data_IF_596434102573
#
_entry.id   IF_596434102573
#
_cell.length_a   1.000
_cell.length_b   1.000
_cell.length_c   1.000
_cell.angle_alpha   90.00
_cell.angle_beta   90.00
_cell.angle_gamma   90.00
#
_symmetry.space_group_name_H-M   'P 1'
#
loop_
_entity.id
_entity.type
_entity.pdbx_description
1 polymer ?
#
# COMPACT_ATOMS: atom_id res chain seq x y z
N UNK A 1 -6.59 -4.08 28.89
CA UNK A 1 -7.49 -4.12 27.61
C UNK A 1 -6.82 -3.25 26.25
N UNK A 2 -6.44 -1.87 26.45
CA UNK A 2 -5.75 -1.15 26.00
C UNK A 2 -4.88 -1.52 25.59
N UNK A 3 -3.48 -2.05 26.26
CA UNK A 3 -2.10 -2.55 25.56
C UNK A 3 -2.11 -3.74 24.86
N UNK A 4 -3.40 -4.36 24.86
CA UNK A 4 -3.16 -6.04 23.89
C UNK A 4 -3.74 -4.71 22.99
N UNK A 5 -4.76 -4.14 22.42
CA UNK A 5 -5.08 -3.15 20.98
C UNK A 5 -4.00 -2.53 20.74
N UNK A 6 -3.39 -1.71 21.53
CA UNK A 6 -2.00 -0.82 21.09
C UNK A 6 -0.83 -2.35 20.13
N UNK A 7 -0.55 -3.43 21.30
CA UNK A 7 0.02 -4.59 20.91
C UNK A 7 -0.37 -5.28 18.79
N UNK A 8 -2.00 -5.10 18.63
CA UNK A 8 -2.14 -5.71 17.69
C UNK A 8 -2.22 -4.60 16.24
N UNK A 9 -2.22 -3.06 17.04
CA UNK A 9 -2.24 -2.20 15.90
C UNK A 9 -0.76 -1.62 15.70
N UNK A 10 0.29 -2.09 16.16
CA UNK A 10 2.12 -2.10 15.96
C UNK A 10 2.24 -3.20 15.31
N UNK A 11 1.46 -4.72 15.55
CA UNK A 11 1.14 -5.66 14.48
C UNK A 11 1.59 -5.32 13.36
N UNK A 12 0.31 -4.90 13.08
CA UNK A 12 -0.29 -4.69 11.81
C UNK A 12 0.22 -3.58 11.17
N UNK A 13 1.29 -2.51 11.78
CA UNK A 13 1.50 -1.05 11.21
C UNK A 13 0.53 -0.22 11.03
N UNK A 14 -0.88 -0.37 11.79
CA UNK A 14 -1.86 0.15 11.35
C UNK A 14 -1.79 1.89 10.68
N UNK A 15 -0.71 2.64 11.63
CA UNK A 15 -0.43 3.85 10.51
C UNK A 15 0.01 3.71 9.13
N UNK A 16 0.22 2.48 8.93
CA UNK A 16 0.28 2.30 7.19
C UNK A 16 -0.86 2.21 6.28
N UNK A 17 -2.33 2.21 6.50
CA UNK A 17 -3.11 2.49 6.28
C UNK A 17 -3.25 3.58 5.53
N UNK A 18 -2.44 5.03 5.80
CA UNK A 18 -2.99 5.88 5.15
C UNK A 18 -1.88 5.51 3.34
N UNK A 19 -1.71 4.85 3.35
CA UNK A 19 -1.01 4.74 1.82
C UNK A 19 -2.16 3.39 0.78
N UNK A 20 -3.02 2.87 1.42
CA UNK A 20 -3.84 2.39 0.66
C UNK A 20 -5.48 3.43 0.49
N UNK A 21 -5.71 3.05 1.64
CA UNK A 21 -7.37 4.25 2.01
C UNK A 21 -7.16 5.08 1.57
N UNK A 22 -6.72 6.20 0.71
CA UNK A 22 -7.07 7.59 0.06
C UNK A 22 -7.13 7.37 -1.05
N UNK A 23 -6.35 6.49 -1.63
CA UNK A 23 -6.39 5.37 -2.84
C UNK A 23 -7.84 5.26 -3.37
N UNK A 24 -8.46 4.85 -2.34
CA UNK A 24 -9.55 3.47 -2.46
C UNK A 24 -10.39 4.74 -2.67
N UNK A 25 -10.53 5.57 -1.31
CA UNK A 25 -11.37 6.57 -1.39
C UNK A 25 -11.81 7.88 -2.14
N UNK A 26 -10.03 7.92 -3.37
CA UNK A 26 -10.34 8.77 -4.45
C UNK A 26 -11.17 8.29 -5.54
N UNK A 27 -11.13 6.64 -5.35
CA UNK A 27 -11.77 6.21 -6.74
C UNK A 27 -13.14 6.00 -6.47
N UNK A 28 -13.58 5.84 -5.38
CA UNK A 28 -15.09 5.74 -4.70
C UNK A 28 -15.36 6.76 -5.08
N UNK A 29 -15.13 8.29 -4.43
CA UNK A 29 -15.37 9.58 -5.04
C UNK A 29 -15.43 9.96 -6.61
N UNK A 30 -14.50 9.59 -7.41
CA UNK A 30 -14.41 9.58 -8.71
C UNK A 30 -16.13 8.65 -9.17
N UNK A 31 -15.53 7.70 -8.79
CA UNK A 31 -16.78 6.68 -9.10
C UNK A 31 -18.42 7.05 -9.08
N UNK A 32 -18.28 7.41 -7.62
CA UNK A 32 -19.65 8.29 -7.29
C UNK A 32 -19.68 9.84 -7.82
N UNK A 33 -19.11 9.96 -8.13
CA UNK A 33 -19.27 11.65 -8.80
C UNK A 33 -19.78 12.48 -7.64
N UNK A 34 -18.83 12.22 -5.86
CA UNK A 34 -19.08 13.41 -4.95
C UNK A 34 -18.75 11.70 -3.95
N UNK A 35 -19.82 12.13 -2.94
CA UNK A 35 -19.37 11.24 -1.73
C UNK A 35 -20.60 10.11 -1.98
N UNK A 36 -19.87 8.71 -2.08
CA UNK A 36 -20.23 7.58 -2.18
C UNK A 36 -21.47 7.44 -1.15
N UNK A 37 -22.53 6.43 -1.18
CA UNK A 37 -23.44 6.23 -0.67
C UNK A 37 -22.85 5.75 1.00
N UNK A 38 -23.32 5.81 2.26
CA UNK A 38 -22.17 5.64 3.27
C UNK A 38 -22.58 4.35 3.64
N UNK A 39 -23.48 3.24 3.08
CA UNK A 39 -23.26 1.74 3.45
C UNK A 39 -21.90 1.58 2.69
N UNK A 40 -21.86 1.61 1.53
CA UNK A 40 -21.30 1.25 0.63
C UNK A 40 -19.81 1.95 0.96
N UNK A 41 -19.93 2.76 1.15
CA UNK A 41 -18.79 3.45 1.74
C UNK A 41 -17.68 3.17 3.09
N UNK A 42 -19.07 2.85 4.31
CA UNK A 42 -18.37 2.60 5.38
C UNK A 42 -17.55 0.57 5.24
N UNK A 43 -18.63 -0.53 4.29
CA UNK A 43 -17.90 -1.39 3.44
C UNK A 43 -16.71 -1.29 2.91
N UNK A 44 -16.41 -0.35 2.15
CA UNK A 44 -15.10 -0.20 1.41
C UNK A 44 -14.06 0.07 2.67
N UNK A 45 -14.65 0.98 3.59
CA UNK A 45 -13.68 1.14 4.47
C UNK A 45 -12.86 -0.11 5.01
N UNK A 46 -14.08 -1.19 5.72
CA UNK A 46 -13.78 -2.02 6.60
C UNK A 46 -12.98 -2.90 5.37
N UNK A 47 -13.49 -3.13 4.23
CA UNK A 47 -12.89 -3.94 3.60
C UNK A 47 -11.03 -3.44 3.37
N UNK A 48 -10.64 -2.43 3.20
CA UNK A 48 -9.27 -1.71 3.05
C UNK A 48 -8.78 -2.24 4.51
N UNK A 49 -9.33 -2.18 5.04
CA UNK A 49 -8.24 -2.03 6.98
C UNK A 49 -8.44 -3.70 6.87
N UNK A 50 -9.32 -4.42 6.68
CA UNK A 50 -9.35 -5.82 6.84
C UNK A 50 -8.45 -6.51 6.01
N UNK A 51 -8.26 -6.23 4.78
CA UNK A 51 -7.80 -7.08 3.66
C UNK A 51 -6.01 -6.61 4.32
N UNK A 52 -5.72 -5.57 4.48
CA UNK A 52 -4.39 -4.58 5.03
C UNK A 52 -3.68 -5.48 6.47
N UNK A 53 -4.93 -5.50 7.34
CA UNK A 53 -4.96 -6.24 8.77
C UNK A 53 -3.70 -8.27 8.53
N UNK A 54 -5.14 -8.30 7.49
CA UNK A 54 -4.77 -10.20 7.23
C UNK A 54 -3.29 -10.12 6.29
N UNK A 55 -2.94 -9.16 5.22
CA UNK A 55 -1.72 -9.58 4.89
C UNK A 55 -0.74 -9.05 5.61
N UNK A 56 -0.58 -8.14 6.37
CA UNK A 56 0.60 -7.52 7.02
C UNK A 56 0.42 -8.60 8.10
N UNK A 57 -0.80 -9.54 8.94
CA UNK A 57 0.12 -10.16 9.78
C UNK A 57 0.24 -11.89 9.22
N UNK A 58 0.11 -11.67 8.22
CA UNK A 58 0.26 -13.13 7.57
C UNK A 58 1.80 -12.87 7.08
N UNK A 59 1.93 -11.65 6.85
CA UNK A 59 3.39 -10.98 6.16
C UNK A 59 4.57 -11.45 7.64
N UNK A 60 3.92 -11.08 9.03
CA UNK A 60 4.64 -11.17 10.13
C UNK A 60 5.02 -12.85 10.10
N UNK A 61 3.78 -13.51 10.16
CA UNK A 61 3.97 -15.25 10.37
C UNK A 61 5.18 -15.51 9.44
N UNK A 62 5.06 -15.27 8.12
CA UNK A 62 5.55 -16.24 6.62
C UNK A 62 7.07 -15.80 7.32
N UNK A 63 7.52 -14.07 7.98
CA UNK A 63 9.06 -13.48 7.57
C UNK A 63 9.23 -13.91 9.14
N UNK A 64 8.83 -14.63 10.26
CA UNK A 64 9.61 -14.46 11.63
C UNK A 64 10.41 -15.56 11.90
N UNK A 65 10.93 -16.19 11.19
CA UNK A 65 12.52 -16.32 11.15
C UNK A 65 13.41 -15.69 10.86
N UNK A 66 13.22 -14.70 9.66
CA UNK A 66 14.12 -13.85 9.24
C UNK A 66 13.67 -12.37 9.98
N UNK A 67 12.65 -11.96 10.60
CA UNK A 67 12.06 -11.30 11.62
C UNK A 67 13.14 -11.36 13.04
N UNK A 68 13.38 -12.47 13.34
CA UNK A 68 14.64 -13.03 14.32
C UNK A 68 16.00 -12.73 14.49
N UNK A 69 16.24 -12.93 13.12
CA UNK A 69 18.16 -12.59 12.70
C UNK A 69 17.84 -11.19 12.65
N UNK A 70 17.10 -10.21 12.11
CA UNK A 70 17.49 -9.10 11.39
C UNK A 70 17.60 -8.53 12.93
N UNK A 71 18.39 -6.92 13.33
CA UNK A 71 18.54 -6.27 14.13
C UNK A 71 17.43 -5.74 14.45
N UNK A 72 17.21 -4.91 13.06
CA UNK A 72 15.76 -3.70 13.26
C UNK A 72 14.50 -4.58 13.59
N UNK A 73 14.14 -6.15 13.29
CA UNK A 73 13.02 -6.40 12.92
C UNK A 73 12.87 -7.18 14.59
N UNK A 74 13.91 -7.57 15.08
CA UNK A 74 13.96 -8.66 16.07
C UNK A 74 13.26 -8.28 17.64
N UNK A 75 13.02 -7.07 17.72
CA UNK A 75 12.09 -6.53 18.65
C UNK A 75 10.66 -6.62 18.33
N UNK A 76 10.24 -6.74 17.50
CA UNK A 76 8.75 -7.09 16.83
C UNK A 76 8.15 -7.77 17.94
N UNK A 77 6.62 -7.65 17.48
CA UNK A 77 5.79 -8.89 19.02
C UNK A 77 5.77 -9.99 18.84
N UNK A 78 5.92 -10.82 17.50
CA UNK A 78 5.93 -12.44 17.35
C UNK A 78 7.57 -13.02 17.85
N UNK A 79 8.54 -12.32 17.26
CA UNK A 79 10.05 -12.49 17.82
C UNK A 79 10.94 -12.33 19.20
N UNK A 80 9.62 -11.26 19.92
CA UNK A 80 9.88 -11.26 21.29
C UNK A 80 8.97 -12.06 21.93
N UNK A 81 7.74 -13.32 21.36
CA UNK A 81 7.13 -13.63 21.77
C UNK A 81 5.83 -12.77 22.79
N UNK A 82 5.75 -11.06 22.34
CA UNK A 82 4.32 -10.27 22.51
C UNK A 82 3.05 -11.27 22.24
N UNK A 83 3.14 -11.63 20.98
CA UNK A 83 2.43 -12.28 20.64
C UNK A 83 2.42 -13.94 20.15
N UNK A 84 1.78 -14.70 20.19
CA UNK A 84 2.00 -15.92 20.10
C UNK A 84 1.57 -16.29 18.26
N UNK A 85 2.14 -17.29 18.20
CA UNK A 85 2.22 -17.40 16.74
C UNK A 85 0.31 -17.99 16.66
N UNK A 86 -0.47 -18.68 17.43
CA UNK A 86 -1.61 -18.86 17.20
C UNK A 86 -2.37 -17.67 17.40
N UNK A 87 -2.27 -16.84 18.37
CA UNK A 87 -2.91 -15.35 18.27
C UNK A 87 -2.82 -15.28 16.97
N UNK A 88 -1.56 -15.08 16.37
CA UNK A 88 -1.30 -13.99 15.18
C UNK A 88 -2.19 -14.80 13.88
N UNK A 89 -2.04 -16.09 13.97
CA UNK A 89 -3.13 -17.10 12.72
C UNK A 89 -4.23 -16.58 13.33
N UNK A 90 -4.97 -16.40 14.64
CA UNK A 90 -6.04 -15.90 14.47
C UNK A 90 -6.69 -14.69 14.13
N UNK A 91 -5.85 -13.90 14.20
CA UNK A 91 -5.94 -12.67 13.85
C UNK A 91 -5.87 -12.24 12.21
N UNK A 92 -5.20 -12.93 11.45
CA UNK A 92 -5.12 -12.97 10.09
C UNK A 92 -6.40 -14.02 9.64
N UNK A 93 -6.84 -14.85 10.45
CA UNK A 93 -7.88 -15.47 9.86
C UNK A 93 -9.25 -14.84 10.13
N UNK A 94 -9.31 -13.96 11.46
CA UNK A 94 -10.86 -12.98 11.41
C UNK A 94 -10.25 -11.78 10.69
N UNK A 95 -9.43 -11.00 10.42
CA UNK A 95 -9.19 -9.78 9.18
C UNK A 95 -9.66 -10.60 7.82
N UNK A 96 -9.17 -12.13 7.51
CA UNK A 96 -9.48 -12.31 6.04
C UNK A 96 -11.27 -12.61 5.87
N UNK A 97 -11.61 -13.21 7.05
CA UNK A 97 -12.44 -13.48 7.05
C UNK A 97 -14.00 -12.52 6.73
N UNK A 98 -13.72 -10.85 8.32
CA UNK A 98 -14.07 -9.96 7.83
C UNK A 98 -13.78 -9.16 6.23
N UNK A 99 -12.83 -9.22 5.95
CA UNK A 99 -12.84 -8.40 4.55
C UNK A 99 -13.53 -9.42 3.33
N UNK A 100 -13.47 -11.13 3.34
CA UNK A 100 -14.35 -11.53 2.54
C UNK A 100 -15.77 -11.28 2.47
N UNK A 101 -16.12 -10.88 4.21
CA UNK A 101 -17.44 -10.43 4.27
C UNK A 101 -17.65 -9.08 4.33
N UNK A 102 -16.96 -8.49 4.44
CA UNK A 102 -17.34 -6.92 3.85
C UNK A 102 -17.48 -6.87 2.13
N UNK A 103 -16.83 -7.80 1.41
CA UNK A 103 -16.51 -7.74 -0.21
C UNK A 103 -17.86 -8.08 -0.41
N UNK A 104 -18.94 -9.48 0.16
CA UNK A 104 -20.42 -10.12 -0.37
C UNK A 104 -21.26 -9.11 0.17
N UNK A 105 -21.13 -8.25 1.21
CA UNK A 105 -22.19 -6.61 1.50
C UNK A 105 -22.08 -6.08 0.33
N UNK A 106 -20.94 -5.75 -0.37
CA UNK A 106 -20.69 -5.03 -1.48
C UNK A 106 -21.82 -5.12 -2.72
N UNK A 107 -21.13 -6.57 -3.23
CA UNK A 107 -21.35 -7.52 -4.25
C UNK A 107 -20.77 -8.23 -4.66
N UNK A 108 -21.41 -9.05 -5.62
CA UNK A 108 -21.42 -10.41 -5.75
C UNK A 108 -19.67 -10.45 -7.07
N UNK A 109 -19.13 -9.70 -7.22
CA UNK A 109 -18.50 -9.46 -7.96
C UNK A 109 -17.03 -9.12 -7.21
N UNK A 110 -17.25 -8.34 -6.50
CA UNK A 110 -16.19 -7.79 -5.12
C UNK A 110 -15.92 -9.12 -3.79
N UNK A 111 -16.92 -9.94 -3.49
CA UNK A 111 -17.29 -11.21 -3.16
C UNK A 111 -16.09 -12.52 -3.74
N UNK A 112 -16.79 -12.62 -5.16
CA UNK A 112 -15.58 -13.55 -5.60
C UNK A 112 -14.38 -13.08 -5.66
N UNK A 113 -14.10 -11.47 -6.22
CA UNK A 113 -12.76 -11.33 -6.65
C UNK A 113 -11.46 -11.43 -5.20
N UNK A 114 -12.43 -11.10 -3.65
CA UNK A 114 -12.04 -11.46 -2.31
C UNK A 114 -10.94 -12.43 -2.30
N UNK A 115 -11.15 -13.42 -2.74
CA UNK A 115 -10.51 -14.80 -2.84
C UNK A 115 -9.31 -14.94 -3.82
N UNK A 116 -8.87 -14.49 -5.07
CA UNK A 116 -7.66 -14.30 -5.06
C UNK A 116 -6.70 -13.10 -4.80
N UNK A 117 -7.97 -11.80 -4.37
CA UNK A 117 -7.01 -11.08 -4.00
C UNK A 117 -5.93 -11.44 -2.78
N UNK A 118 -6.83 -12.17 -1.97
CA UNK A 118 -6.11 -12.52 -0.18
C UNK A 118 -4.93 -13.59 -0.83
N UNK A 119 -4.87 -14.49 -1.86
CA UNK A 119 -4.03 -15.43 -2.70
C UNK A 119 -3.03 -14.33 -2.93
N UNK A 120 -3.11 -13.22 -3.63
CA UNK A 120 -2.25 -11.86 -3.93
C UNK A 120 -1.18 -11.54 -3.02
N UNK A 121 -2.39 -11.09 -2.28
CA UNK A 121 -1.69 -10.34 -0.98
C UNK A 121 -0.45 -11.51 -0.14
N UNK A 122 -1.26 -12.67 0.53
CA UNK A 122 -0.42 -13.27 1.26
C UNK A 122 0.48 -13.65 -0.11
N UNK A 123 0.72 -14.19 -0.90
CA UNK A 123 1.52 -14.55 -1.54
C UNK A 123 2.78 -13.32 -1.59
N UNK A 124 2.68 -12.10 -1.69
CA UNK A 124 3.58 -10.73 -1.42
C UNK A 124 4.56 -11.34 -0.64
N UNK A 125 4.12 -11.77 0.74
CA UNK A 125 5.25 -12.46 1.16
C UNK A 125 6.29 -13.70 1.38
N UNK A 126 6.25 -14.07 0.41
CA UNK A 126 7.12 -15.26 -0.16
C UNK A 126 8.20 -14.63 -1.42
N UNK A 127 7.81 -13.31 -2.28
CA UNK A 127 8.72 -13.09 -3.12
C UNK A 127 9.86 -13.17 -3.03
N UNK A 128 10.58 -11.98 -2.10
CA UNK A 128 11.38 -12.30 -1.49
C UNK A 128 12.30 -13.06 -1.61
N UNK A 129 11.68 -14.41 -1.67
CA UNK A 129 12.75 -15.63 -1.51
C UNK A 129 13.08 -15.99 -2.92
N UNK A 130 12.13 -15.75 -4.11
CA UNK A 130 12.85 -16.00 -5.39
C UNK A 130 12.55 -14.97 -6.52
N UNK A 131 12.30 -13.95 -6.29
CA UNK A 131 12.19 -12.70 -7.28
C UNK A 131 12.59 -11.22 -6.44
N UNK A 132 13.45 -10.94 -7.48
CA UNK A 132 13.86 -9.07 -7.06
C UNK A 132 13.04 -8.24 -7.29
N UNK A 133 11.94 -8.38 -7.89
CA UNK A 133 10.45 -7.57 -7.90
C UNK A 133 9.92 -7.55 -7.81
N UNK A 134 10.00 -8.17 -5.59
CA UNK A 134 9.22 -8.23 -4.82
C UNK A 134 8.26 -6.41 -4.54
N UNK A 135 8.75 -5.41 -4.87
CA UNK A 135 8.62 -3.91 -4.95
C UNK A 135 7.10 -3.81 -5.97
N UNK A 136 7.46 -4.56 -6.94
CA UNK A 136 6.11 -4.14 -7.93
C UNK A 136 5.14 -4.88 -7.04
N UNK A 137 5.30 -6.10 -7.00
CA UNK A 137 3.90 -7.29 -6.27
C UNK A 137 3.20 -6.49 -5.02
N UNK A 138 4.17 -6.00 -4.51
CA UNK A 138 3.70 -5.13 -2.56
C UNK A 138 3.40 -4.07 -3.87
N UNK A 139 3.21 -3.17 -4.73
CA UNK A 139 2.53 -1.92 -4.94
C UNK A 139 1.57 -2.45 -5.96
N UNK A 140 1.44 -3.56 -6.70
CA UNK A 140 0.16 -4.13 -7.19
C UNK A 140 -0.74 -4.43 -6.03
N UNK A 141 -0.21 -5.13 -4.80
CA UNK A 141 -1.12 -5.54 -4.01
C UNK A 141 -1.82 -4.54 -3.40
N UNK A 142 -1.11 -3.23 -2.78
CA UNK A 142 -1.97 -1.81 -2.46
C UNK A 142 -2.79 -1.54 -3.72
N UNK A 143 -2.43 -0.82 -5.26
CA UNK A 143 -2.78 -1.18 -6.21
C UNK A 143 -4.50 -1.82 -6.25
N UNK A 144 -4.63 -3.27 -5.84
CA UNK A 144 -5.91 -3.42 -5.76
C UNK A 144 -6.92 -2.67 -5.38
N UNK A 145 -6.70 -1.24 -4.20
CA UNK A 145 -7.48 -1.14 -3.12
C UNK A 145 -8.54 -0.43 -4.27
N UNK A 146 -7.83 0.59 -5.27
CA UNK A 146 -8.92 1.29 -6.11
C UNK A 146 -9.87 0.63 -7.11
N UNK A 147 -9.52 -0.48 -7.39
CA UNK A 147 -9.66 -1.04 -8.56
C UNK A 147 -11.18 -1.69 -7.62
N UNK A 148 -11.09 -2.39 -6.19
CA UNK A 148 -11.95 -2.82 -5.64
C UNK A 148 -12.66 -2.10 -5.19
N UNK A 149 -12.61 -0.71 -4.74
CA UNK A 149 -13.37 0.67 -4.32
C UNK A 149 -14.48 0.88 -5.43
N UNK A 150 -13.94 0.76 -6.96
CA UNK A 150 -15.05 0.99 -8.42
C UNK A 150 -15.66 -0.03 -8.12
N UNK A 151 -15.21 -0.99 -8.22
CA UNK A 151 -16.36 -2.84 -8.22
C UNK A 151 -17.28 -2.77 -7.20
N UNK A 152 -16.89 -2.19 -5.90
CA UNK A 152 -17.85 -2.22 -4.86
C UNK A 152 -19.03 -0.93 -5.18
N UNK A 153 -18.69 0.04 -5.96
CA UNK A 153 -20.03 1.03 -5.95
C UNK A 153 -20.39 0.39 -7.69
N UNK A 154 -19.75 0.01 -8.85
CA UNK A 154 -20.38 -0.27 -9.93
C UNK A 154 -20.61 -1.78 -10.21
N UNK A 155 -20.13 -2.72 -9.86
CA UNK A 155 -19.83 -3.67 -9.64
C UNK A 155 -19.07 -4.44 -11.67
N UNK A 156 -18.41 -3.52 -11.97
CA UNK A 156 -17.35 -3.56 -12.87
C UNK A 156 -16.06 -2.87 -12.83
N UNK A 157 -15.48 -3.57 -13.70
CA UNK A 157 -14.25 -2.89 -14.08
C UNK A 157 -14.21 -2.17 -15.41
N UNK A 158 -13.45 -0.43 -14.97
CA UNK A 158 -13.33 0.28 -16.12
C UNK A 158 -11.99 0.64 -16.29
N UNK A 159 -11.82 2.18 -17.30
CA UNK A 159 -10.34 2.54 -17.18
C UNK A 159 -10.17 3.11 -15.79
N UNK A 160 -10.77 4.02 -15.39
CA UNK A 160 -10.31 4.84 -14.65
C UNK A 160 -9.47 4.37 -13.48
N UNK A 161 -9.93 3.05 -12.45
CA UNK A 161 -9.50 2.41 -11.49
C UNK A 161 -8.23 1.84 -11.66
N UNK A 162 -8.14 1.20 -13.38
CA UNK A 162 -6.84 0.61 -13.52
C UNK A 162 -6.10 1.44 -13.48
N UNK A 163 -5.62 2.96 -14.09
CA UNK A 163 -4.91 3.76 -14.31
C UNK A 163 -4.28 4.35 -12.93
N UNK A 164 -5.11 3.85 -11.72
CA UNK A 164 -5.04 4.55 -10.81
C UNK A 164 -4.04 3.76 -10.16
N UNK A 165 -5.02 1.91 -10.15
CA UNK A 165 -4.08 0.99 -9.79
C UNK A 165 -2.64 1.07 -10.24
N UNK A 166 -2.32 1.36 -11.79
CA UNK A 166 -0.98 1.23 -12.15
C UNK A 166 -0.12 2.44 -11.66
N UNK A 167 -1.31 3.85 -11.36
CA UNK A 167 -0.35 4.73 -10.42
C UNK A 167 0.24 4.30 -8.56
N UNK A 168 -0.40 3.37 -8.02
CA UNK A 168 -0.20 3.13 -7.01
C UNK A 168 0.55 2.26 -7.14
N UNK A 169 0.86 1.05 -8.13
CA UNK A 169 2.00 -0.17 -8.26
C UNK A 169 3.17 0.72 -7.82
N UNK A 170 3.71 1.65 -9.33
CA UNK A 170 4.61 2.36 -9.33
C UNK A 170 5.27 3.15 -8.06
N UNK A 171 4.31 3.93 -7.81
CA UNK A 171 4.45 4.77 -6.26
C UNK A 171 5.43 3.36 -5.02
N UNK A 172 4.24 3.15 -4.79
CA UNK A 172 4.30 1.93 -3.31
C UNK A 172 5.87 1.15 -4.13
N UNK A 173 5.86 0.60 -5.42
CA UNK A 173 7.60 0.24 -5.71
C UNK A 173 8.43 0.95 -5.70
N UNK A 174 8.15 2.61 -5.86
CA UNK A 174 9.28 3.20 -5.89
C UNK A 174 9.65 3.75 -4.38
N UNK A 175 8.64 3.97 -3.44
CA UNK A 175 9.02 3.97 -2.08
C UNK A 175 9.37 3.03 -1.49
N UNK A 176 8.94 2.07 -1.69
CA UNK A 176 9.54 0.78 -1.24
C UNK A 176 11.03 0.17 -1.13
N UNK A 177 11.21 0.30 -2.79
CA UNK A 177 13.03 0.45 -2.89
C UNK A 177 13.31 1.31 -1.95
N UNK A 178 13.01 1.94 -1.89
CA UNK A 178 14.43 3.83 -1.01
C UNK A 178 14.05 2.55 0.34
N UNK A 179 13.54 2.42 0.95
CA UNK A 179 13.20 1.44 2.57
C UNK A 179 13.62 0.32 2.18
N UNK A 180 13.72 -0.30 1.26
CA UNK A 180 14.61 -1.72 1.27
C UNK A 180 16.30 -1.10 0.82
N UNK A 181 16.64 -0.05 1.25
CA UNK A 181 18.21 0.18 1.37
C UNK A 181 18.27 0.20 2.99
N UNK A 182 17.85 0.04 3.94
CA UNK A 182 17.97 -0.13 5.55
C UNK A 182 18.20 -1.55 5.71
N UNK A 183 17.77 -2.85 4.60
CA UNK A 183 17.93 -4.04 4.91
C UNK A 183 18.86 -4.54 3.79
N UNK A 184 19.85 -3.94 3.10
CA UNK A 184 20.55 -4.28 2.18
C UNK A 184 21.15 -5.50 2.61
N UNK A 185 22.69 -5.09 3.22
CA UNK A 185 23.87 -5.75 4.19
C UNK A 185 23.13 -6.83 4.30
N UNK A 186 21.56 -7.01 5.85
CA UNK A 186 21.18 -8.22 5.65
C UNK A 186 20.58 -8.97 5.02
N UNK A 187 19.92 -8.45 4.05
CA UNK A 187 18.87 -9.09 2.72
C UNK A 187 19.99 -9.82 2.40
N UNK A 188 21.53 -9.80 1.73
CA UNK A 188 22.47 -10.24 1.41
C UNK A 188 23.34 -11.20 1.73
N UNK A 189 23.64 -11.09 3.19
CA UNK A 189 24.04 -12.31 3.87
C UNK A 189 23.13 -13.18 4.12
N UNK A 190 21.86 -13.25 4.19
CA UNK A 190 21.04 -14.38 4.30
C UNK A 190 20.18 -14.79 2.85
N UNK A 191 20.80 -14.59 1.54
CA UNK A 191 20.29 -14.79 0.60
C UNK A 191 18.92 -14.27 -0.12
N UNK A 192 18.24 -13.29 0.93
CA UNK A 192 16.68 -12.71 -0.27
C UNK A 192 17.16 -12.00 -1.04
N UNK A 193 15.83 -11.60 -2.24
CA UNK A 193 16.07 -11.24 -3.12
C UNK A 193 15.51 -9.77 -3.26
N UNK A 194 16.19 -8.72 -3.89
CA UNK A 194 15.79 -7.50 -4.62
C UNK A 194 16.51 -6.83 -4.95
N UNK A 195 15.61 -5.32 -5.63
CA UNK A 195 16.93 -5.12 -6.66
C UNK A 195 17.60 -3.97 -5.92
N UNK A 196 17.90 -3.66 -4.45
CA UNK A 196 18.89 -3.35 -3.74
C UNK A 196 19.96 -4.51 -3.35
N UNK A 197 19.33 -5.73 -3.35
CA UNK A 197 20.38 -6.95 -3.04
C UNK A 197 21.20 -6.90 -4.45
N UNK A 198 20.37 -7.23 -5.44
CA UNK A 198 20.78 -7.01 -7.30
C UNK A 198 21.79 -6.42 -7.90
N UNK A 199 21.73 -4.84 -8.00
CA UNK A 199 22.46 -3.90 -8.37
C UNK A 199 22.41 -2.58 -7.45
N UNK A 200 23.03 -2.92 -5.81
CA UNK A 200 22.90 -1.75 -5.30
C UNK A 200 22.16 -1.10 -5.03
N UNK A 201 22.33 -0.22 -3.76
CA UNK A 201 21.53 0.98 -3.97
C UNK A 201 21.34 1.91 -4.21
N UNK A 202 22.93 2.26 -5.03
CA UNK A 202 22.61 3.56 -6.05
C UNK A 202 21.88 3.28 -7.25
N UNK A 203 21.90 1.72 -7.84
CA UNK A 203 21.02 1.94 -9.07
C UNK A 203 19.55 1.55 -8.48
N UNK A 204 19.25 1.05 -7.32
CA UNK A 204 17.83 0.57 -7.25
C UNK A 204 17.07 2.09 -7.13
N UNK A 205 18.10 3.04 -6.43
CA UNK A 205 17.30 4.42 -6.11
C UNK A 205 17.21 4.93 -7.51
N UNK A 206 18.08 4.59 -8.65
CA UNK A 206 17.78 5.14 -10.05
C UNK A 206 16.10 4.43 -10.31
N UNK A 207 16.35 3.21 -10.38
CA UNK A 207 14.96 2.36 -10.72
C UNK A 207 13.80 2.57 -10.01
N UNK A 208 13.73 3.38 -9.09
CA UNK A 208 12.49 3.98 -7.73
C UNK A 208 12.18 5.29 -8.83
N UNK A 209 13.16 6.06 -9.27
CA UNK A 209 13.31 7.43 -9.93
C UNK A 209 12.18 7.01 -11.15
N UNK A 210 12.52 5.99 -11.73
CA UNK A 210 12.09 5.84 -13.11
C UNK A 210 10.24 5.59 -12.57
N UNK A 211 10.42 4.15 -11.63
CA UNK A 211 9.21 3.99 -11.53
C UNK A 211 8.60 5.15 -10.96
N UNK A 212 8.78 6.39 -9.80
CA UNK A 212 7.93 7.23 -9.67
C UNK A 212 7.92 8.37 -10.79
N UNK A 213 8.84 8.38 -12.01
CA UNK A 213 8.03 8.95 -13.00
C UNK A 213 6.77 8.19 -14.14
N UNK A 214 7.00 7.11 -14.16
CA UNK A 214 5.42 6.06 -13.89
C UNK A 214 4.53 6.33 -13.66
N UNK A 215 4.52 6.62 -12.11
CA UNK A 215 3.46 7.17 -11.55
C UNK A 215 2.76 8.57 -11.59
N UNK A 216 3.48 9.24 -11.56
CA UNK A 216 3.28 10.66 -12.27
C UNK A 216 2.75 10.58 -13.39
N UNK A 217 2.58 10.29 -14.24
CA UNK A 217 2.47 9.69 -15.66
C UNK A 217 0.75 9.11 -15.64
N UNK A 218 0.65 8.20 -14.68
CA UNK A 218 -0.45 7.04 -15.07
C UNK A 218 -1.29 8.22 -13.87
N UNK A 219 -1.01 9.04 -12.93
CA UNK A 219 -2.02 9.84 -12.26
C UNK A 219 -2.68 10.77 -12.57
N UNK A 220 -1.22 11.53 -13.95
CA UNK A 220 -1.86 12.20 -15.00
C UNK A 220 -2.96 11.68 -15.74
N UNK A 221 -2.95 10.74 -16.47
CA UNK A 221 -3.18 9.78 -17.43
C UNK A 221 -5.03 9.91 -16.81
N UNK A 222 -5.31 9.78 -15.26
CA UNK A 222 -6.12 9.34 -14.71
C UNK A 222 -6.30 10.20 -14.28
N UNK A 223 -6.44 11.67 -13.87
CA UNK A 223 -6.97 12.51 -13.98
C UNK A 223 -7.42 13.54 -15.41
N UNK A 224 -6.91 12.85 -16.71
CA UNK A 224 -7.04 13.24 -17.72
C UNK A 224 -8.81 12.45 -18.61
N UNK A 225 -8.49 10.89 -17.94
CA UNK A 225 -9.89 10.63 -18.43
C UNK A 225 -10.61 10.76 -17.73
N UNK A 226 -10.49 11.04 -16.23
CA UNK A 226 -11.78 11.17 -15.40
C UNK A 226 -12.47 12.77 -15.21
N UNK A 227 -11.54 13.70 -16.29
CA UNK A 227 -11.80 15.06 -16.82
C UNK A 227 -11.90 15.91 -15.60
N UNK A 228 -10.53 15.56 -14.42
CA UNK A 228 -10.29 16.03 -12.86
C UNK A 228 -10.16 18.14 -13.63
N UNK A 229 -10.46 18.57 -12.98
CA UNK A 229 -10.49 20.02 -12.69
C UNK A 229 -9.12 21.08 -11.69
N UNK A 230 -8.69 21.97 -12.02
CA UNK A 230 -7.87 23.09 -11.73
C UNK A 230 -7.14 22.32 -10.19
N UNK A 231 -8.30 22.19 -9.64
CA UNK A 231 -7.50 22.03 -8.16
C UNK A 231 -6.85 20.38 -7.68
N UNK A 232 -7.27 19.64 -8.95
CA UNK A 232 -6.87 18.13 -9.13
C UNK A 232 -4.90 18.05 -10.01
N UNK A 233 -5.01 19.30 -11.00
CA UNK A 233 -3.97 19.66 -11.44
C UNK A 233 -2.94 20.16 -10.70
N UNK A 234 -3.52 21.33 -9.58
CA UNK A 234 -2.24 21.98 -9.02
C UNK A 234 -1.72 20.76 -7.74
N UNK A 235 -2.87 19.84 -6.90
CA UNK A 235 -2.06 19.09 -6.42
C UNK A 235 -1.22 18.15 -7.20
N UNK A 236 -1.62 17.83 -8.27
CA UNK A 236 -0.57 17.06 -8.98
C UNK A 236 0.94 17.75 -8.83
N UNK A 237 0.65 18.75 -9.18
CA UNK A 237 1.93 19.60 -9.50
C UNK A 237 2.68 19.81 -7.77
N UNK A 238 1.82 19.61 -7.03
CA UNK A 238 2.82 19.86 -5.28
C UNK A 238 3.30 18.52 -5.45
N UNK A 239 2.48 17.30 -6.05
CA UNK A 239 2.90 15.60 -6.00
C UNK A 239 4.24 15.26 -6.09
N UNK A 240 4.40 16.16 -7.60
CA UNK A 240 5.91 16.22 -8.33
C UNK A 240 6.96 16.74 -7.61
N UNK A 241 6.76 17.87 -6.89
CA UNK A 241 7.43 18.36 -5.91
C UNK A 241 7.99 17.32 -4.81
N UNK A 242 6.81 16.89 -4.12
CA UNK A 242 7.26 16.22 -2.89
C UNK A 242 8.33 14.65 -3.63
N UNK A 243 7.47 13.87 -4.63
CA UNK A 243 8.58 12.92 -5.14
C UNK A 243 9.58 13.79 -5.43
N UNK A 244 10.20 14.58 -6.12
CA UNK A 244 11.45 15.39 -6.47
C UNK A 244 11.97 15.46 -4.80
N UNK A 245 10.90 16.13 -3.89
CA UNK A 245 12.28 16.27 -2.48
C UNK A 245 12.12 14.57 -1.86
N UNK A 246 11.56 13.98 -1.68
CA UNK A 246 11.69 12.31 -1.27
C UNK A 246 12.81 12.04 -1.40
N UNK A 247 13.24 11.76 -2.99
CA UNK A 247 14.38 11.57 -3.71
C UNK A 247 15.64 12.25 -3.65
N UNK A 248 15.93 13.63 -3.00
CA UNK A 248 16.71 14.43 -2.53
C UNK A 248 17.06 14.31 -1.40
N UNK A 249 15.87 13.89 -0.41
CA UNK A 249 16.27 13.71 1.20
C UNK A 249 17.10 11.66 1.36
N UNK A 250 16.31 10.84 0.54
CA UNK A 250 16.08 9.66 0.58
C UNK A 250 18.46 9.34 0.50
N UNK A 251 18.94 8.89 1.18
CA UNK A 251 19.98 8.43 1.92
C UNK A 251 20.24 7.02 2.03
N UNK A 252 20.91 6.37 0.97
CA UNK A 252 20.88 4.82 1.55
C UNK A 252 22.04 4.64 2.69
N UNK A 253 21.06 4.24 3.65
CA UNK A 253 21.68 3.70 4.67
C UNK A 253 21.50 4.74 6.30
N UNK A 254 21.01 5.77 6.15
CA UNK A 254 20.15 6.77 7.03
C UNK A 254 19.25 6.28 7.27
N UNK A 255 18.73 5.61 8.35
CA UNK A 255 17.14 5.59 8.70
C UNK A 255 16.41 6.31 8.82
N UNK A 256 17.32 7.66 9.32
CA UNK A 256 16.28 8.77 9.62
C UNK A 256 15.60 9.25 8.43
N UNK A 257 16.67 9.47 7.77
CA UNK A 257 15.99 10.08 5.97
C UNK A 257 14.97 9.31 5.52
N UNK A 258 15.26 7.83 5.14
CA UNK A 258 14.77 7.13 4.58
C UNK A 258 13.41 7.29 5.35
N UNK A 259 13.12 6.80 7.00
CA UNK A 259 11.70 6.57 7.20
C UNK A 259 11.13 8.26 7.01
N UNK A 260 11.86 9.39 6.50
CA UNK A 260 11.20 10.52 6.42
C UNK A 260 10.40 10.53 4.95
N UNK A 261 11.61 9.85 4.28
CA UNK A 261 10.86 9.59 2.78
C UNK A 261 9.98 8.98 2.83
N UNK A 262 9.89 7.63 3.57
CA UNK A 262 8.92 6.58 3.39
C UNK A 262 7.40 6.90 4.12
N UNK A 263 7.06 7.77 5.05
CA UNK A 263 6.18 7.99 5.67
C UNK A 263 5.81 9.36 6.03
N UNK A 264 6.37 10.40 6.13
CA UNK A 264 6.03 11.45 5.71
C UNK A 264 5.56 12.51 4.48
N UNK A 265 6.53 12.05 3.37
CA UNK A 265 6.65 12.65 1.93
C UNK A 265 5.11 11.39 1.99
N UNK A 266 5.30 10.31 1.35
CA UNK A 266 4.16 9.49 1.17
C UNK A 266 2.75 9.48 1.30
N UNK A 267 3.01 9.30 2.53
CA UNK A 267 1.17 9.79 3.55
C UNK A 267 0.81 11.41 3.45
N UNK A 268 1.86 12.16 2.78
CA UNK A 268 1.26 13.86 2.35
C UNK A 268 0.66 13.57 0.61
N UNK A 269 1.11 12.89 0.10
CA UNK A 269 1.41 12.86 -1.24
C UNK A 269 -0.19 11.67 -1.59
N UNK A 270 -0.46 10.88 -0.49
CA UNK A 270 -1.49 9.92 -0.56
C UNK A 270 -2.99 10.93 -0.34
N UNK A 271 -2.95 11.58 1.03
CA UNK A 271 -3.70 12.48 1.49
C UNK A 271 -4.06 13.65 0.71
N UNK A 272 -3.03 14.56 -0.04
CA UNK A 272 -3.34 15.63 -0.66
C UNK A 272 -4.04 15.16 -2.09
N UNK A 273 -3.77 13.90 -2.42
CA UNK A 273 -4.26 13.45 -3.70
C UNK A 273 -5.90 13.15 -3.32
N UNK A 274 -6.26 12.68 -2.44
CA UNK A 274 -7.92 12.46 -2.17
C UNK A 274 -8.41 13.66 -1.58
N UNK A 275 -7.90 14.34 -1.14
CA UNK A 275 -8.44 15.56 -0.20
C UNK A 275 -8.63 16.97 -2.17
N UNK A 276 -7.36 17.31 -2.81
CA UNK A 276 -7.81 17.60 -3.73
C UNK A 276 -8.82 17.21 -5.25
N UNK A 277 -8.67 15.83 -5.44
CA UNK A 277 -9.44 15.05 -6.38
C UNK A 277 -11.15 15.07 -5.47
N UNK A 278 -11.49 14.89 -3.99
CA UNK A 278 -12.76 15.38 -3.22
C UNK A 278 -13.28 16.95 -3.67
N UNK A 279 -12.53 17.59 -3.61
CA UNK A 279 -12.70 19.56 -3.67
C UNK A 279 -12.99 19.24 -4.70
N UNK A 280 -12.45 18.91 -5.71
CA UNK A 280 -12.10 19.28 -7.70
C UNK A 280 -13.74 18.86 -7.63
N UNK A 281 -14.02 17.12 -7.45
CA UNK A 281 -15.53 16.60 -7.83
C UNK A 281 -16.31 17.57 -7.54
N UNK A 282 -16.46 18.28 -6.28
CA UNK A 282 -17.34 18.79 -5.22
C UNK A 282 -17.64 20.60 -6.07
N UNK A 283 -16.72 21.00 -6.91
CA UNK A 283 -16.96 21.93 -7.53
C UNK A 283 -17.56 21.91 -8.93
N UNK A 284 -17.10 20.87 -9.54
CA UNK A 284 -17.79 20.44 -10.44
C UNK A 284 -19.70 20.50 -11.29
#
# INVERSE_FOLDING_TARGET
MLERIRTYLSFVKFEHAVFALPFALTSAWVCAGGIPPLRELAWIIVAVIAARSAAMGFNRIADLEFDRLNPRTRNRELPTGKLTLTQAWLFVTISAAIFVFAAYQLNWLAFWLSFPTLAWLFGYSYTKRFTDWSHLWLGSALGIAPVGAWIALKGTIELPPILLMLAVTFWVAGFDIIYATLDEEFDRKIGLHSLVVRYGANKALWVSRVLHSFFLVALAAFGWVVKLGVVFWVAWFFIVGFIAYEHSIAEPGDPRKVNTAFFTVNGIVSILLFIATAIDIALQ
#
